data_IF_111868678499
#
_entry.id   IF_111868678499
#
_cell.length_a   1.000
_cell.length_b   1.000
_cell.length_c   1.000
_cell.angle_alpha   90.00
_cell.angle_beta   90.00
_cell.angle_gamma   90.00
#
_symmetry.space_group_name_H-M   'P 1'
#
loop_
_entity.id
_entity.type
_entity.pdbx_description
1 polymer ?
#
# COMPACT_ATOMS: atom_id res chain seq x y z
N UNK A 1 -14.28 -2.68 0.64
CA UNK A 1 -12.98 -2.13 0.78
C UNK A 1 -12.41 -0.86 1.26
N UNK A 2 -11.83 -0.95 2.41
CA UNK A 2 -11.24 0.26 3.28
C UNK A 2 -10.59 1.20 1.85
N UNK A 3 -10.61 2.66 2.02
CA UNK A 3 -9.51 3.55 1.72
C UNK A 3 -8.29 3.21 2.02
N UNK A 4 -7.85 2.94 2.71
CA UNK A 4 -6.42 2.25 3.29
C UNK A 4 -6.08 1.07 2.00
N UNK A 5 -6.89 0.26 1.97
CA UNK A 5 -6.28 -0.49 0.92
C UNK A 5 -6.92 -0.51 -0.85
N UNK A 6 -7.50 0.22 -0.75
CA UNK A 6 -7.68 1.27 -2.21
C UNK A 6 -5.94 1.86 -2.55
N UNK A 7 -5.93 2.41 -1.51
CA UNK A 7 -4.33 2.93 -1.37
C UNK A 7 -3.62 2.47 -1.88
N UNK A 8 -3.54 1.46 -0.83
CA UNK A 8 -2.52 0.20 -0.96
C UNK A 8 -2.24 -0.24 -2.86
N UNK A 9 -3.51 -0.42 -3.10
CA UNK A 9 -3.57 -1.46 -4.14
C UNK A 9 -3.11 -0.36 -5.78
N UNK A 10 -3.58 1.07 -5.33
CA UNK A 10 -2.97 1.91 -6.15
C UNK A 10 -1.57 2.40 -6.36
N UNK A 11 -0.60 2.28 -4.81
CA UNK A 11 0.73 1.86 -4.74
C UNK A 11 1.40 0.62 -5.78
N UNK A 12 0.93 -0.60 -5.40
CA UNK A 12 1.45 -1.87 -5.18
C UNK A 12 1.02 -1.43 -7.64
N UNK A 13 -0.30 -0.91 -8.33
CA UNK A 13 -0.54 -0.93 -9.37
C UNK A 13 0.75 -0.48 -9.72
N UNK A 14 1.14 0.80 -9.29
CA UNK A 14 2.50 1.74 -9.81
C UNK A 14 3.39 1.38 -9.74
N UNK A 15 3.60 0.56 -8.65
CA UNK A 15 5.27 -0.29 -8.71
C UNK A 15 5.05 -1.36 -9.66
N UNK A 16 3.99 -1.96 -10.26
CA UNK A 16 4.44 -3.26 -11.08
C UNK A 16 4.42 -2.39 -12.39
N UNK A 17 3.83 -1.34 -12.88
CA UNK A 17 4.06 -0.41 -13.81
C UNK A 17 5.49 -0.17 -14.05
N UNK A 18 5.91 0.47 -12.98
CA UNK A 18 7.62 0.38 -13.31
C UNK A 18 8.34 -0.76 -13.23
N UNK A 19 8.10 -1.43 -13.19
CA UNK A 19 8.73 -3.13 -12.96
C UNK A 19 8.63 -3.73 -14.61
N UNK A 20 7.75 -3.34 -15.03
CA UNK A 20 6.87 -3.83 -16.41
C UNK A 20 7.71 -3.12 -17.47
N UNK A 21 8.54 -1.91 -17.30
CA UNK A 21 9.14 -0.71 -18.49
C UNK A 21 10.71 -1.77 -18.93
N UNK A 22 11.46 -2.16 -17.48
CA UNK A 22 12.30 -2.69 -18.02
C UNK A 22 12.10 -3.92 -18.55
N UNK A 23 10.95 -4.73 -18.57
CA UNK A 23 10.68 -5.79 -19.23
C UNK A 23 10.36 -5.80 -20.67
N UNK A 24 9.48 -4.54 -20.85
CA UNK A 24 8.87 -3.92 -22.11
C UNK A 24 11.16 -3.98 -23.03
N UNK A 25 11.55 -3.36 -22.28
CA UNK A 25 12.65 -2.66 -22.85
C UNK A 25 13.54 -4.00 -23.31
N UNK A 26 13.68 -4.79 -22.36
CA UNK A 26 14.37 -6.20 -22.91
C UNK A 26 13.90 -6.71 -24.32
N UNK A 27 12.08 -6.98 -24.27
CA UNK A 27 11.52 -7.06 -25.24
C UNK A 27 11.79 -6.58 -26.77
N UNK A 28 11.65 -5.37 -26.52
CA UNK A 28 12.34 -4.90 -27.89
C UNK A 28 13.53 -4.82 -28.01
N UNK A 29 14.08 -4.71 -27.36
CA UNK A 29 15.94 -4.89 -27.87
C UNK A 29 16.34 -6.43 -28.58
N UNK A 30 15.85 -7.56 -27.66
CA UNK A 30 15.91 -8.98 -28.27
C UNK A 30 15.17 -8.88 -29.62
N UNK A 31 13.35 -8.28 -29.98
CA UNK A 31 12.80 -8.26 -30.68
C UNK A 31 13.78 -8.02 -32.37
N UNK A 32 14.51 -6.78 -31.90
CA UNK A 32 15.11 -5.96 -32.98
C UNK A 32 16.29 -7.18 -33.37
N UNK A 33 17.02 -7.80 -32.32
CA UNK A 33 18.50 -8.41 -32.61
C UNK A 33 17.98 -9.53 -33.31
N UNK A 34 16.32 -10.22 -33.48
CA UNK A 34 16.12 -11.35 -34.47
C UNK A 34 15.80 -10.40 -35.73
N UNK A 35 15.37 -9.66 -36.05
CA UNK A 35 14.88 -8.72 -37.13
C UNK A 35 16.20 -8.39 -37.42
N UNK A 36 16.90 -8.11 -36.86
CA UNK A 36 18.61 -7.91 -37.68
C UNK A 36 19.32 -9.15 -37.88
N UNK A 37 19.01 -9.86 -37.74
CA UNK A 37 19.68 -11.56 -38.16
C UNK A 37 19.19 -11.87 -39.05
N UNK A 38 17.93 -11.52 -39.05
CA UNK A 38 17.34 -11.97 -40.66
C UNK A 38 17.62 -10.83 -42.06
N UNK A 39 18.64 -9.84 -41.60
CA UNK A 39 19.14 -9.45 -42.32
C UNK A 39 20.35 -9.18 -42.60
N UNK A 40 20.98 -10.70 -42.17
CA UNK A 40 22.31 -11.22 -42.55
C UNK A 40 23.48 -10.76 -41.65
N UNK A 41 23.57 -10.20 -40.51
CA UNK A 41 24.57 -10.16 -39.30
C UNK A 41 24.23 -9.85 -38.15
N UNK A 42 25.14 -10.08 -37.02
CA UNK A 42 24.72 -9.73 -35.43
C UNK A 42 26.16 -9.63 -35.07
N UNK A 43 26.63 -8.41 -34.97
CA UNK A 43 27.83 -7.76 -34.59
C UNK A 43 28.02 -8.62 -32.86
N UNK A 44 29.32 -8.82 -32.71
CA UNK A 44 29.48 -9.71 -31.40
C UNK A 44 29.34 -9.46 -29.89
N UNK A 45 29.73 -7.77 -30.69
CA UNK A 45 29.75 -6.51 -29.35
C UNK A 45 27.82 -6.32 -29.01
N UNK A 46 27.54 -6.59 -29.85
CA UNK A 46 25.73 -6.26 -29.59
C UNK A 46 25.15 -7.37 -28.69
N UNK A 47 25.85 -8.51 -28.87
CA UNK A 47 25.32 -9.84 -28.18
C UNK A 47 25.94 -9.33 -25.86
N UNK A 48 27.12 -8.78 -26.22
CA UNK A 48 27.93 -8.78 -25.07
C UNK A 48 26.71 -7.16 -24.35
N UNK A 49 26.66 -6.56 -25.05
CA UNK A 49 25.71 -5.37 -24.36
C UNK A 49 24.43 -5.62 -23.88
N UNK A 50 23.97 -6.92 -24.55
CA UNK A 50 22.61 -7.14 -24.40
C UNK A 50 22.60 -8.00 -22.98
N UNK A 51 24.22 -8.75 -22.90
CA UNK A 51 24.02 -9.29 -21.08
C UNK A 51 24.24 -8.67 -20.48
N UNK A 52 25.07 -7.64 -20.25
CA UNK A 52 24.89 -6.45 -19.11
C UNK A 52 23.77 -5.76 -19.55
N UNK A 53 23.08 -5.27 -20.26
CA UNK A 53 21.85 -4.44 -20.36
C UNK A 53 20.75 -5.42 -19.71
N UNK A 54 20.87 -7.19 -19.78
CA UNK A 54 19.90 -7.57 -19.42
C UNK A 54 20.07 -7.90 -17.69
N UNK A 55 21.56 -7.69 -17.51
CA UNK A 55 21.81 -8.28 -16.00
C UNK A 55 21.94 -7.00 -15.40
N UNK A 56 21.47 -5.76 -15.71
CA UNK A 56 21.32 -4.41 -14.59
C UNK A 56 20.09 -4.38 -14.38
N UNK A 57 18.90 -4.90 -15.74
CA UNK A 57 17.65 -4.79 -15.64
C UNK A 57 16.91 -5.77 -14.22
N UNK A 58 17.34 -7.28 -14.40
CA UNK A 58 17.74 -8.12 -12.94
C UNK A 58 17.61 -7.82 -11.95
N UNK A 59 19.08 -7.01 -11.31
CA UNK A 59 19.48 -5.93 -10.34
C UNK A 59 18.33 -5.12 -10.22
N UNK A 60 17.85 -4.34 -11.58
CA UNK A 60 16.61 -2.91 -11.33
C UNK A 60 15.64 -3.80 -10.70
N UNK A 61 15.23 -4.60 -10.87
CA UNK A 61 13.67 -5.21 -10.94
C UNK A 61 13.82 -5.79 -9.20
N UNK A 62 15.07 -6.75 -9.15
CA UNK A 62 15.53 -6.81 -7.96
C UNK A 62 14.97 -5.29 -6.70
N UNK A 63 15.89 -4.71 -6.74
CA UNK A 63 15.61 -3.10 -6.02
C UNK A 63 14.52 -2.46 -6.26
N UNK A 64 13.68 -2.52 -7.16
CA UNK A 64 12.01 -2.15 -7.21
C UNK A 64 11.74 -3.03 -6.21
N UNK A 65 11.56 -4.49 -5.86
CA UNK A 65 10.41 -5.24 -5.28
C UNK A 65 11.37 -4.71 -4.07
N UNK A 66 12.74 -5.32 -3.52
CA UNK A 66 13.03 -4.43 -1.85
C UNK A 66 12.00 -3.38 -1.50
N UNK A 67 12.29 -2.15 -2.93
CA UNK A 67 11.81 -1.54 -1.80
C UNK A 67 10.21 -1.12 -2.10
N UNK A 68 9.79 -1.41 -3.01
CA UNK A 68 8.22 -2.03 -2.63
C UNK A 68 7.71 -2.81 -0.96
N UNK A 69 8.79 -3.94 -0.47
CA UNK A 69 8.68 -4.02 0.65
C UNK A 69 8.43 -3.23 1.92
N UNK A 70 9.32 -2.02 2.03
CA UNK A 70 9.23 -0.90 2.80
C UNK A 70 8.33 -0.50 2.67
N UNK A 71 7.54 -0.03 1.36
CA UNK A 71 6.73 1.11 0.83
C UNK A 71 5.31 0.67 1.42
N UNK A 72 4.86 -0.50 2.38
CA UNK A 72 3.50 -0.80 2.69
C UNK A 72 3.41 0.61 3.24
N UNK A 73 2.14 0.89 2.79
CA UNK A 73 0.93 1.66 3.69
C UNK A 73 0.38 1.42 4.62
N UNK A 74 0.23 -0.15 4.34
CA UNK A 74 -1.24 -0.80 4.95
C UNK A 74 -0.57 -2.12 6.45
N UNK A 75 -1.09 -2.15 7.47
CA UNK A 75 -1.05 -2.80 8.05
C UNK A 75 -1.43 -4.24 8.27
N UNK A 76 -0.36 -5.16 7.67
CA UNK A 76 -0.94 -6.48 7.46
C UNK A 76 -2.04 -7.27 8.13
N UNK A 77 -2.63 -7.35 9.00
CA UNK A 77 -3.72 -7.67 9.79
C UNK A 77 -4.84 -7.32 9.50
N UNK A 78 -4.69 -5.71 9.85
CA UNK A 78 -6.51 -5.03 9.97
C UNK A 78 -6.47 -4.26 8.83
N UNK A 79 -5.59 -4.33 7.21
CA UNK A 79 -5.14 -3.66 6.31
C UNK A 79 -5.91 -1.86 6.63
N UNK A 80 -5.61 -1.63 7.82
CA UNK A 80 -5.48 -0.44 8.06
C UNK A 80 -4.37 0.29 7.56
N UNK A 81 -4.32 1.62 7.50
CA UNK A 81 -2.73 2.70 7.37
C UNK A 81 -2.12 2.39 8.60
N UNK A 82 -0.62 2.19 8.28
CA UNK A 82 0.38 1.89 9.25
C UNK A 82 0.34 3.55 10.05
N UNK A 83 0.79 3.45 11.38
CA UNK A 83 1.41 4.65 12.25
C UNK A 83 2.09 5.32 11.53
N UNK A 84 3.24 4.99 10.63
CA UNK A 84 4.03 5.82 10.00
C UNK A 84 3.61 6.60 9.01
N UNK A 85 2.13 6.21 7.92
CA UNK A 85 1.81 6.78 7.43
C UNK A 85 0.83 7.45 7.34
N UNK A 86 0.07 7.32 8.06
CA UNK A 86 -1.04 8.20 8.78
C UNK A 86 -0.42 9.54 9.77
N UNK A 87 0.30 9.31 10.42
CA UNK A 87 1.33 10.28 11.17
C UNK A 87 1.77 11.05 9.93
N UNK A 88 2.27 10.84 8.94
CA UNK A 88 2.36 11.92 7.47
C UNK A 88 1.22 12.27 7.27
N UNK A 89 -0.12 11.43 6.52
CA UNK A 89 -1.15 11.97 6.24
C UNK A 89 -1.81 13.20 7.12
N UNK A 90 -1.95 13.11 8.69
CA UNK A 90 -2.33 13.83 9.46
C UNK A 90 -2.00 15.48 9.61
N UNK A 91 -0.51 14.82 9.86
CA UNK A 91 0.63 16.27 9.12
C UNK A 91 0.13 17.24 7.66
N UNK A 92 -0.04 16.44 6.80
CA UNK A 92 -0.54 17.04 5.99
C UNK A 92 -2.01 17.71 5.73
N UNK A 93 -2.88 16.79 6.09
CA UNK A 93 -4.65 17.51 6.54
C UNK A 93 -4.75 18.55 7.58
N UNK A 94 -4.25 18.37 8.16
CA UNK A 94 -3.94 19.17 9.42
C UNK A 94 -3.49 21.18 8.87
N UNK A 95 -2.67 20.69 7.92
CA UNK A 95 -2.05 22.05 7.36
C UNK A 95 -3.31 22.50 5.98
N UNK A 96 -4.16 21.88 5.78
CA UNK A 96 -5.03 22.31 4.63
C UNK A 96 -6.39 22.84 5.72
N UNK A 97 -6.19 22.54 6.96
CA UNK A 97 -7.83 23.62 7.41
C UNK A 97 -7.69 22.56 8.88
N UNK A 98 -8.73 22.55 9.44
CA UNK A 98 -10.18 21.93 10.36
C UNK A 98 -10.03 20.43 10.34
N UNK A 99 -9.09 19.81 11.42
CA UNK A 99 -9.50 18.26 11.00
C UNK A 99 -9.61 17.46 12.17
N UNK A 100 -10.43 16.67 12.61
CA UNK A 100 -10.63 15.83 13.48
C UNK A 100 -9.90 14.72 13.47
N UNK A 101 -9.75 14.69 14.52
CA UNK A 101 -8.68 12.77 14.97
C UNK A 101 -9.34 12.29 15.64
N UNK A 102 -9.97 10.96 15.76
CA UNK A 102 -10.39 10.60 16.61
C UNK A 102 -9.67 9.14 17.13
N UNK A 103 -9.54 9.05 18.60
CA UNK A 103 -9.00 7.37 18.78
C UNK A 103 -10.16 6.55 19.21
N UNK A 104 -10.00 5.65 18.32
CA UNK A 104 -10.56 4.57 18.96
C UNK A 104 -9.57 3.39 19.51
N UNK A 105 -10.31 2.65 20.58
CA UNK A 105 -9.80 1.08 21.40
C UNK A 105 -10.42 0.54 21.95
N UNK A 106 -10.20 -0.75 21.09
CA UNK A 106 -10.59 -2.29 21.82
C UNK A 106 -10.73 -2.32 23.19
N UNK A 107 -11.30 -2.68 23.36
CA UNK A 107 -11.63 -3.07 24.89
C UNK A 107 -11.04 -4.44 25.08
N UNK A 108 -10.13 -5.49 26.36
CA UNK A 108 -9.60 -7.01 26.05
C UNK A 108 -9.75 -7.49 25.43
N UNK A 109 -8.87 -7.00 24.45
CA UNK A 109 -7.84 -7.58 23.01
C UNK A 109 -7.16 -8.62 23.77
N UNK A 110 -6.39 -8.34 24.89
CA UNK A 110 -5.62 -9.14 25.34
C UNK A 110 -6.40 -10.41 26.02
N UNK A 111 -7.42 -10.20 26.65
CA UNK A 111 -8.14 -11.31 26.81
C UNK A 111 -8.90 -12.30 26.06
N UNK A 112 -9.14 -11.71 24.93
CA UNK A 112 -9.88 -12.56 23.53
C UNK A 112 -8.18 -13.57 23.14
N UNK A 113 -6.99 -13.00 22.89
CA UNK A 113 -5.90 -13.16 23.05
C UNK A 113 -5.10 -14.59 23.58
N UNK A 114 -5.94 -13.98 24.75
CA UNK A 114 -5.24 -15.18 25.92
C UNK A 114 -6.22 -16.34 26.18
N UNK A 115 -7.14 -15.99 25.75
CA UNK A 115 -8.74 -17.21 25.84
C UNK A 115 -8.95 -17.98 24.52
N UNK A 116 -8.55 -17.30 23.30
CA UNK A 116 -8.60 -17.81 22.00
C UNK A 116 -7.75 -17.83 21.19
N UNK A 117 -6.51 -16.98 21.23
CA UNK A 117 -5.56 -17.30 20.74
C UNK A 117 -4.95 -16.10 19.68
N UNK A 118 -3.77 -15.67 19.60
CA UNK A 118 -3.49 -14.60 18.59
C UNK A 118 -3.91 -14.74 17.43
N UNK A 119 -4.66 -15.52 16.68
CA UNK A 119 -5.26 -15.42 15.29
C UNK A 119 -7.00 -14.67 15.59
N UNK A 120 -7.31 -14.91 16.77
CA UNK A 120 -8.72 -14.86 16.94
C UNK A 120 -8.71 -12.94 16.67
N UNK A 121 -7.84 -12.81 18.32
CA UNK A 121 -7.55 -11.18 18.01
C UNK A 121 -7.08 -10.30 16.72
N UNK A 122 -6.27 -11.11 16.42
CA UNK A 122 -6.27 -10.54 14.55
C UNK A 122 -7.52 -10.41 13.88
N UNK A 123 -8.28 -11.57 13.58
CA UNK A 123 -9.42 -11.47 13.31
C UNK A 123 -10.55 -10.08 14.02
N UNK A 124 -10.75 -9.84 15.11
CA UNK A 124 -11.30 -8.70 15.68
C UNK A 124 -10.83 -7.70 15.33
N UNK A 125 -8.96 -7.55 15.66
CA UNK A 125 -8.83 -6.39 14.99
C UNK A 125 -9.21 -5.89 13.03
N UNK A 126 -9.08 -7.10 12.47
CA UNK A 126 -9.41 -7.07 11.15
C UNK A 126 -10.98 -6.75 10.73
N UNK A 127 -12.01 -7.50 11.79
CA UNK A 127 -13.17 -7.14 11.32
C UNK A 127 -13.65 -5.39 11.93
N UNK A 128 -13.01 -5.12 13.43
CA UNK A 128 -13.01 -3.79 13.59
C UNK A 128 -12.85 -2.92 12.69
N UNK A 129 -11.65 -2.86 12.20
CA UNK A 129 -11.38 -1.85 10.69
C UNK A 129 -12.21 -1.62 9.66
N UNK A 130 -12.98 -3.17 9.57
CA UNK A 130 -13.80 -2.83 8.66
C UNK A 130 -15.44 -2.35 8.96
N UNK A 131 -15.74 -2.77 9.92
CA UNK A 131 -16.96 -2.13 10.76
C UNK A 131 -17.10 -0.93 10.67
N UNK A 132 -15.97 -0.19 11.44
CA UNK A 132 -15.59 1.49 11.01
C UNK A 132 -15.80 1.60 9.57
N UNK A 133 -15.20 1.68 9.22
CA UNK A 133 -14.79 2.03 7.50
C UNK A 133 -16.60 1.74 6.55
N UNK A 134 -17.28 0.70 7.33
CA UNK A 134 -18.82 0.46 6.23
C UNK A 134 -19.53 1.49 6.93
N UNK A 135 -19.60 1.26 8.62
CA UNK A 135 -20.21 2.20 9.16
C UNK A 135 -20.07 3.48 8.21
N UNK A 136 -19.00 4.10 8.74
CA UNK A 136 -18.71 5.35 8.27
C UNK A 136 -19.43 5.72 6.43
N UNK A 137 -19.02 4.72 5.97
CA UNK A 137 -19.65 4.92 4.35
C UNK A 137 -20.87 5.08 4.41
N UNK A 138 -21.50 4.23 4.91
CA UNK A 138 -23.05 4.22 5.40
C UNK A 138 -23.45 5.56 5.70
N UNK A 139 -22.88 6.11 6.39
CA UNK A 139 -23.03 7.84 6.88
C UNK A 139 -22.85 8.67 5.96
N UNK A 140 -22.37 8.12 4.67
CA UNK A 140 -21.74 9.38 3.24
C UNK A 140 -20.44 9.44 4.19
N UNK A 141 -19.83 9.40 4.66
CA UNK A 141 -18.40 9.87 4.71
C UNK A 141 -17.37 8.85 4.23
N UNK A 142 -16.91 9.07 2.98
CA UNK A 142 -16.38 8.49 2.23
C UNK A 142 -14.80 9.03 1.89
N UNK A 143 -13.67 7.94 1.56
CA UNK A 143 -12.43 8.24 1.45
C UNK A 143 -11.72 8.26 3.14
N UNK A 144 -12.13 7.59 4.38
CA UNK A 144 -11.76 8.19 5.74
C UNK A 144 -10.87 7.24 5.52
N UNK A 145 -9.66 7.78 6.24
CA UNK A 145 -8.68 7.42 6.53
C UNK A 145 -8.29 6.55 8.23
N UNK A 146 -8.17 5.58 8.28
CA UNK A 146 -8.71 4.70 9.25
C UNK A 146 -6.93 4.07 9.48
N UNK A 147 -5.91 4.06 10.45
CA UNK A 147 -5.27 3.68 10.86
C UNK A 147 -4.91 2.75 12.02
N UNK A 148 -4.49 1.98 11.74
CA UNK A 148 -3.97 1.03 13.23
C UNK A 148 -2.49 1.32 13.63
N UNK A 149 -2.54 2.11 15.20
CA UNK A 149 -1.46 2.26 16.11
C UNK A 149 -1.01 1.78 16.45
N UNK A 150 -1.45 0.85 17.06
CA UNK A 150 -0.76 -0.31 18.24
C UNK A 150 -2.09 -0.92 19.21
N UNK A 151 -1.56 -2.23 19.06
CA UNK A 151 -2.62 -3.29 19.94
C UNK A 151 -3.91 -3.64 19.32
N UNK A 152 -5.07 -2.44 20.35
CA UNK A 152 -6.39 -2.30 19.67
C UNK A 152 -6.88 -1.00 19.13
N UNK A 153 -5.80 -0.08 19.64
CA UNK A 153 -5.69 1.42 19.27
C UNK A 153 -5.91 1.32 17.67
N UNK A 154 -6.84 2.41 17.11
CA UNK A 154 -7.21 2.91 15.52
C UNK A 154 -7.29 4.51 15.84
N UNK A 155 -6.68 4.74 14.71
CA UNK A 155 -6.91 6.39 14.36
C UNK A 155 -7.83 6.84 13.32
N UNK A 156 -8.72 7.67 13.57
CA UNK A 156 -9.71 7.85 12.50
C UNK A 156 -9.52 9.47 11.91
N UNK A 157 -9.33 9.93 11.18
CA UNK A 157 -9.25 11.21 10.23
C UNK A 157 -10.60 12.10 9.93
N UNK A 158 -10.80 12.64 9.91
CA UNK A 158 -12.57 13.31 9.56
C UNK A 158 -11.97 14.76 9.03
N UNK A 159 -12.70 14.89 8.08
CA UNK A 159 -12.03 16.65 7.63
C UNK A 159 -13.54 17.48 8.33
N UNK A 160 -12.90 18.59 8.81
CA UNK A 160 -13.51 19.34 9.45
C UNK A 160 -13.51 19.60 10.85
N UNK A 161 -13.98 20.51 11.64
CA UNK A 161 -14.15 20.36 13.29
C UNK A 161 -15.46 19.25 13.32
N UNK A 162 -15.35 19.10 14.83
CA UNK A 162 -15.82 17.98 15.60
C UNK A 162 -17.66 18.04 15.50
N UNK A 163 -18.01 19.72 15.82
CA UNK A 163 -19.29 19.73 15.22
C UNK A 163 -19.92 19.31 14.45
N UNK A 164 -19.19 18.84 13.25
CA UNK A 164 -19.61 18.36 11.91
C UNK A 164 -20.04 16.88 12.01
N UNK A 165 -19.69 16.76 13.36
CA UNK A 165 -19.99 15.09 13.23
C UNK A 165 -20.75 14.73 14.43
N UNK A 166 -21.69 15.02 14.52
CA UNK A 166 -22.34 14.50 16.27
C UNK A 166 -23.29 13.26 15.77
N UNK A 167 -23.10 11.72 16.62
CA UNK A 167 -24.01 11.20 16.28
C UNK A 167 -25.09 11.41 17.45
N UNK A 168 -26.13 11.06 16.68
CA UNK A 168 -27.73 10.96 17.26
C UNK A 168 -27.61 10.22 18.24
#
# INVERSE_FOLDING_TARGET
>A
MLYPEEKERENRFKLALRMGLPIFLLAITSFSALLYQYFNSIPVTFVFISIIIFAVMIYYIFYLIYRGFEERVTDPVTFAFTREYLQKLFKKEIQKGPYTIILLSIDNLGDINSRFGIKNGDKVLYNVAHLIGKYLKEKGIQKVPIGHYKGGDFFIGLRGSKEKYQTI
#
